data_IF_235911517529
#
_entry.id   IF_235911517529
#
_cell.length_a   1.000
_cell.length_b   1.000
_cell.length_c   1.000
_cell.angle_alpha   90.00
_cell.angle_beta   90.00
_cell.angle_gamma   90.00
#
_symmetry.space_group_name_H-M   'P 1'
#
loop_
_entity.id
_entity.type
_entity.pdbx_description
1 polymer ?
#
# COMPACT_ATOMS: atom_id res chain seq x y z
N UNK A 1 0.44 2.83 1.11
CA UNK A 1 0.84 2.35 -0.65
C UNK A 1 -0.41 2.65 -1.43
N UNK A 2 0.00 2.98 -2.47
CA UNK A 2 -0.48 3.04 -3.73
C UNK A 2 0.15 2.48 -4.79
N UNK A 3 -1.02 1.29 -5.29
CA UNK A 3 -0.70 0.15 -6.87
C UNK A 3 -0.97 1.15 -7.75
N UNK A 4 0.08 1.47 -8.55
CA UNK A 4 -0.28 2.35 -9.51
C UNK A 4 -1.23 1.96 -10.92
N UNK A 5 -0.67 0.51 -10.77
CA UNK A 5 -1.72 -0.50 -11.92
C UNK A 5 -2.78 -0.03 -11.71
N UNK A 6 -4.21 -0.31 -10.51
CA UNK A 6 -4.96 -0.30 -10.33
C UNK A 6 -5.38 1.04 -9.88
N UNK A 7 -4.83 1.81 -9.39
CA UNK A 7 -4.82 3.54 -8.26
C UNK A 7 -5.64 3.25 -7.10
N UNK A 8 -5.24 1.74 -6.48
CA UNK A 8 -5.84 1.15 -5.53
C UNK A 8 -4.96 2.05 -4.27
N UNK A 9 -5.41 2.36 -3.15
CA UNK A 9 -4.65 2.56 -1.89
C UNK A 9 -4.97 1.74 -0.91
N UNK A 10 -3.61 1.43 -0.33
CA UNK A 10 -3.95 0.40 0.96
C UNK A 10 -2.80 0.39 1.86
N UNK A 11 -2.79 -0.39 3.15
CA UNK A 11 -1.69 -0.66 4.06
C UNK A 11 -0.99 -1.81 4.04
N UNK A 12 0.38 -1.97 4.13
CA UNK A 12 1.38 -2.86 3.71
C UNK A 12 1.21 -3.85 4.79
N UNK A 13 0.49 -5.16 4.84
CA UNK A 13 0.48 -5.83 5.39
C UNK A 13 1.64 -6.98 5.72
N UNK A 14 2.66 -7.72 4.52
CA UNK A 14 3.43 -8.67 4.40
C UNK A 14 3.79 -8.13 3.08
N UNK A 15 5.26 -9.20 2.91
CA UNK A 15 5.89 -9.41 1.56
C UNK A 15 5.75 -10.83 1.32
N UNK A 16 5.81 -11.11 -0.07
CA UNK A 16 5.83 -12.60 -0.26
C UNK A 16 6.81 -12.12 -1.62
N UNK A 17 8.02 -13.08 -1.21
CA UNK A 17 8.87 -12.90 -2.52
C UNK A 17 9.31 -11.64 -2.71
N UNK A 18 9.41 -11.21 -3.96
CA UNK A 18 9.25 -9.87 -4.58
C UNK A 18 8.13 -9.15 -4.62
N UNK A 19 7.22 -9.28 -4.02
CA UNK A 19 6.29 -8.71 -4.24
C UNK A 19 5.92 -8.38 -2.38
N UNK A 20 4.77 -7.41 -2.70
CA UNK A 20 4.32 -6.45 -1.52
C UNK A 20 2.90 -6.81 -0.93
N UNK A 21 2.10 -7.47 -0.06
CA UNK A 21 0.73 -7.46 0.14
C UNK A 21 0.09 -6.19 0.63
N UNK A 22 -0.72 -5.71 -0.25
CA UNK A 22 -1.54 -4.61 0.55
C UNK A 22 -3.16 -5.65 0.60
N UNK A 23 -3.77 -4.04 2.02
CA UNK A 23 -4.96 -4.39 2.23
C UNK A 23 -5.44 -3.11 2.18
N UNK A 24 -6.87 -3.36 1.89
CA UNK A 24 -7.58 -1.71 1.85
C UNK A 24 -8.26 -1.35 3.00
N UNK A 25 -7.28 -0.39 3.95
CA UNK A 25 -7.97 0.89 5.15
C UNK A 25 -9.40 -0.03 5.68
N UNK A 26 -10.19 0.41 4.82
CA UNK A 26 -11.68 -0.12 4.97
C UNK A 26 -12.18 -1.51 5.53
N UNK A 27 -11.22 -2.48 4.88
CA UNK A 27 -11.21 -3.62 5.22
C UNK A 27 -11.70 -4.20 3.77
N UNK A 28 -10.95 -5.40 3.40
CA UNK A 28 -11.69 -6.47 2.45
C UNK A 28 -10.14 -7.16 1.89
N UNK A 29 -10.44 -8.07 0.82
CA UNK A 29 -9.35 -9.04 -0.21
C UNK A 29 -8.00 -8.42 0.15
N UNK A 30 -6.68 -8.86 0.99
CA UNK A 30 -5.73 -8.53 0.53
C UNK A 30 -4.82 -8.79 -0.92
N UNK A 31 -4.11 -7.93 -1.35
CA UNK A 31 -3.61 -8.68 -2.77
C UNK A 31 -2.06 -7.55 -2.67
N UNK A 32 -1.40 -8.73 -3.93
CA UNK A 32 0.28 -8.60 -3.84
C UNK A 32 -0.15 -7.58 -5.13
N UNK A 33 0.94 -6.46 -5.07
CA UNK A 33 1.49 -5.29 -5.67
C UNK A 33 2.98 -5.74 -5.83
N UNK A 34 3.38 -5.80 -7.16
CA UNK A 34 4.82 -5.76 -7.62
C UNK A 34 5.18 -4.39 -7.20
N UNK A 35 7.22 -4.43 -6.65
CA UNK A 35 7.97 -3.12 -5.88
C UNK A 35 7.73 -2.39 -6.84
N UNK A 36 7.62 -2.29 -8.17
CA UNK A 36 8.11 -1.46 -8.99
C UNK A 36 6.71 -0.36 -9.77
N UNK A 37 5.83 -0.98 -9.36
CA UNK A 37 4.45 -0.41 -9.10
C UNK A 37 3.81 0.33 -8.00
N UNK A 38 4.70 0.22 -7.02
CA UNK A 38 4.42 0.28 -5.83
C UNK A 38 5.18 1.87 -5.53
N UNK A 39 3.85 2.76 -5.01
CA UNK A 39 4.44 4.15 -4.93
C UNK A 39 3.76 4.82 -3.45
N UNK A 40 4.33 5.58 -3.00
CA UNK A 40 4.03 6.47 -1.73
C UNK A 40 2.79 7.30 -2.02
N UNK A 41 1.89 7.46 -1.42
CA UNK A 41 0.44 8.38 -1.55
C UNK A 41 1.50 10.06 -1.78
N UNK A 42 1.01 11.03 -2.05
CA UNK A 42 1.15 12.10 -2.16
C UNK A 42 0.32 12.74 -1.09
N UNK A 43 0.31 13.92 -0.15
CA UNK A 43 -0.11 14.46 0.73
C UNK A 43 -1.60 14.60 0.32
N UNK A 44 -2.02 15.20 -0.76
CA UNK A 44 -2.99 14.97 -1.07
C UNK A 44 -4.29 13.92 -0.90
N UNK A 45 -3.50 13.03 -1.76
CA UNK A 45 -4.27 11.70 -1.49
C UNK A 45 -4.13 11.23 -0.13
N UNK A 46 -3.04 11.50 0.81
CA UNK A 46 -3.14 11.06 1.81
C UNK A 46 -4.74 11.42 3.00
N UNK A 47 -5.12 12.38 2.01
CA UNK A 47 -5.85 13.12 2.92
C UNK A 47 -7.57 12.11 2.65
N UNK A 48 -7.44 11.53 1.45
CA UNK A 48 -8.82 10.82 1.16
C UNK A 48 -8.45 9.37 1.96
N UNK A 49 -7.81 8.92 2.71
CA UNK A 49 -7.45 7.68 3.01
C UNK A 49 -6.95 8.11 4.59
N UNK A 50 -7.24 8.67 5.21
CA UNK A 50 -7.46 8.65 6.41
C UNK A 50 -6.98 7.17 6.90
N UNK A 51 -5.85 6.76 7.63
CA UNK A 51 -4.73 5.30 7.79
C UNK A 51 -4.04 4.93 6.82
N UNK A 52 -3.10 5.24 7.58
CA UNK A 52 -2.23 4.83 6.71
C UNK A 52 -1.02 4.96 7.23
N UNK A 53 -0.45 5.30 8.26
CA UNK A 53 0.61 5.44 9.90
C UNK A 53 0.90 4.42 9.96
N UNK A 54 1.58 3.39 9.08
CA UNK A 54 2.64 2.10 9.27
C UNK A 54 3.62 2.21 7.92
N UNK A 55 3.75 3.10 6.91
CA UNK A 55 4.76 2.81 5.94
C UNK A 55 6.41 3.46 6.18
N UNK A 56 6.77 2.96 7.79
CA UNK A 56 7.92 3.04 7.79
C UNK A 56 9.04 2.17 7.36
N UNK A 57 9.22 2.82 5.91
CA UNK A 57 10.43 2.05 5.61
C UNK A 57 10.93 0.64 5.50
N UNK A 58 10.24 -0.24 5.23
CA UNK A 58 10.42 -1.86 4.66
C UNK A 58 11.70 -2.27 5.38
N UNK A 59 11.10 -2.04 6.83
CA UNK A 59 12.46 -2.72 8.29
C UNK A 59 12.79 -3.96 8.02
N UNK A 60 14.09 -4.43 7.93
CA UNK A 60 15.04 -5.01 8.65
C UNK A 60 14.08 -5.21 9.49
#
# INVERSE_FOLDING_TARGET
MVDTRTGKTGIVTGHEGPYVQLRPSGGGIEWDVPPDALRQPTQSEGMSSKVAVANRRWGL
#
